data_IF_015906318694
#
_entry.id   IF_015906318694
#
_cell.length_a   1.000
_cell.length_b   1.000
_cell.length_c   1.000
_cell.angle_alpha   90.00
_cell.angle_beta   90.00
_cell.angle_gamma   90.00
#
_symmetry.space_group_name_H-M   'P 1'
#
loop_
_entity.id
_entity.type
_entity.pdbx_description
1 polymer ?
#
# COMPACT_ATOMS: atom_id res chain seq x y z
N UNK A 1 10.59 24.72 -40.69
CA UNK A 1 10.48 23.56 -40.85
C UNK A 1 11.45 23.11 -39.42
N UNK A 2 12.88 23.37 -39.47
CA UNK A 2 14.04 22.89 -38.78
C UNK A 2 13.52 23.31 -37.11
N UNK A 3 13.04 24.75 -36.87
CA UNK A 3 12.25 25.07 -35.38
C UNK A 3 11.56 24.17 -34.81
N UNK A 4 10.27 24.14 -35.86
CA UNK A 4 9.19 22.59 -35.30
C UNK A 4 10.11 21.35 -34.76
N UNK A 5 11.40 21.01 -35.61
CA UNK A 5 12.14 19.42 -35.31
C UNK A 5 12.80 19.80 -34.19
N UNK A 6 13.07 20.69 -34.03
CA UNK A 6 14.10 21.01 -32.29
C UNK A 6 13.20 21.48 -31.42
N UNK A 7 11.80 21.89 -31.56
CA UNK A 7 10.88 22.08 -30.44
C UNK A 7 10.22 20.55 -29.96
N UNK A 8 10.01 19.91 -31.46
CA UNK A 8 9.34 18.77 -31.21
C UNK A 8 10.64 17.97 -30.18
N UNK A 9 11.94 17.64 -30.61
CA UNK A 9 12.95 16.78 -29.88
C UNK A 9 13.27 17.28 -27.96
N UNK A 10 12.69 18.87 -27.97
CA UNK A 10 12.83 19.03 -26.55
C UNK A 10 11.65 18.79 -25.69
N UNK A 11 10.29 18.50 -26.36
CA UNK A 11 9.09 18.51 -25.59
C UNK A 11 9.57 16.66 -25.54
N UNK A 12 10.20 16.38 -26.55
CA UNK A 12 10.14 14.74 -26.11
C UNK A 12 11.10 14.16 -25.04
N UNK A 13 12.48 14.65 -25.16
CA UNK A 13 13.34 15.00 -24.02
C UNK A 13 12.93 15.46 -22.56
N UNK A 14 11.87 16.57 -22.72
CA UNK A 14 11.26 16.87 -21.24
C UNK A 14 10.40 15.66 -20.64
N UNK A 15 9.72 15.03 -21.65
CA UNK A 15 8.65 14.12 -21.64
C UNK A 15 9.22 12.81 -20.72
N UNK A 16 10.59 12.27 -21.43
CA UNK A 16 11.64 11.33 -20.93
C UNK A 16 12.13 11.66 -19.79
N UNK A 17 12.51 13.26 -19.10
CA UNK A 17 13.07 13.34 -18.33
C UNK A 17 11.84 13.27 -16.61
N UNK A 18 10.40 13.60 -16.83
CA UNK A 18 9.64 13.25 -16.38
C UNK A 18 9.50 11.74 -16.05
N UNK A 19 9.44 11.04 -16.83
CA UNK A 19 9.52 9.74 -17.09
C UNK A 19 10.79 9.20 -15.78
N UNK A 20 11.92 9.77 -16.28
CA UNK A 20 12.83 9.26 -14.99
C UNK A 20 12.90 9.39 -13.91
N UNK A 21 12.23 10.45 -13.64
CA UNK A 21 11.78 11.38 -11.99
C UNK A 21 10.10 10.37 -11.89
N UNK A 22 9.47 9.76 -12.07
CA UNK A 22 9.09 9.06 -11.60
C UNK A 22 9.37 7.91 -12.05
N UNK A 23 10.10 6.90 -12.28
CA UNK A 23 10.50 5.83 -12.51
C UNK A 23 11.56 5.53 -10.64
N UNK A 24 12.25 6.90 -9.99
CA UNK A 24 13.22 7.10 -9.24
C UNK A 24 12.16 7.28 -8.31
N UNK A 25 10.83 8.05 -8.07
CA UNK A 25 9.79 8.03 -7.03
C UNK A 25 8.98 6.49 -6.77
N UNK A 26 9.09 6.04 -7.74
CA UNK A 26 8.40 4.40 -7.73
C UNK A 26 9.31 3.47 -6.79
N UNK A 27 10.37 4.07 -7.02
CA UNK A 27 11.53 3.03 -6.72
C UNK A 27 11.72 3.59 -5.05
N UNK A 28 12.13 4.52 -4.95
CA UNK A 28 11.68 5.18 -3.67
C UNK A 28 10.50 4.55 -2.63
N UNK A 29 8.89 4.63 -3.64
CA UNK A 29 8.23 3.90 -2.50
C UNK A 29 8.38 2.49 -2.31
N UNK A 30 8.51 1.49 -3.67
CA UNK A 30 9.11 0.55 -3.25
C UNK A 30 9.72 0.49 -2.09
N UNK A 31 10.87 0.86 -1.78
CA UNK A 31 11.86 0.98 -1.07
C UNK A 31 11.54 0.86 0.47
N UNK A 32 10.70 2.14 0.57
CA UNK A 32 9.53 2.56 1.66
C UNK A 32 8.80 1.49 2.25
N UNK A 33 7.76 1.10 0.89
CA UNK A 33 6.43 1.00 1.23
C UNK A 33 6.16 -0.98 1.71
N UNK A 34 7.23 -1.94 0.91
CA UNK A 34 7.51 -3.21 1.24
C UNK A 34 8.13 -3.51 1.40
N UNK A 35 9.19 -2.96 2.07
CA UNK A 35 10.70 -3.29 3.39
C UNK A 35 10.91 -4.38 4.12
N UNK A 36 11.73 -5.02 4.45
CA UNK A 36 12.12 -5.82 2.95
C UNK A 36 11.96 -7.17 2.61
N UNK A 37 11.16 -7.34 1.57
CA UNK A 37 10.33 -8.69 1.26
C UNK A 37 10.94 -8.66 0.00
N UNK A 38 11.03 -10.18 -0.41
CA UNK A 38 11.26 -10.89 -1.69
C UNK A 38 10.35 -10.11 -2.96
N UNK A 39 9.15 -9.80 -2.54
CA UNK A 39 8.18 -8.80 -3.39
C UNK A 39 9.18 -7.97 -4.00
N UNK A 40 9.66 -6.89 -2.81
CA UNK A 40 9.92 -5.31 -3.26
C UNK A 40 11.49 -5.26 -4.16
N UNK A 41 12.37 -6.81 -4.23
CA UNK A 41 13.16 -7.04 -4.86
C UNK A 41 12.69 -7.52 -6.23
N UNK A 42 11.79 -7.74 -6.59
CA UNK A 42 11.23 -8.59 -7.79
C UNK A 42 10.73 -7.18 -8.39
N UNK A 43 10.07 -7.08 -7.63
CA UNK A 43 9.40 -5.20 -8.12
C UNK A 43 10.22 -3.96 -9.04
N UNK A 44 11.34 -3.67 -7.50
CA UNK A 44 12.95 -3.00 -7.91
C UNK A 44 13.58 -3.72 -9.54
N UNK A 45 13.72 -4.95 -9.77
CA UNK A 45 13.69 -5.62 -10.90
C UNK A 45 12.98 -5.23 -12.31
N UNK A 46 11.70 -5.32 -11.97
CA UNK A 46 10.89 -4.94 -13.38
C UNK A 46 11.07 -3.48 -13.58
N UNK A 47 10.79 -2.16 -12.56
CA UNK A 47 10.84 -1.64 -12.52
C UNK A 47 11.93 -1.07 -13.64
N UNK A 48 13.34 -1.37 -13.11
CA UNK A 48 14.47 -0.99 -13.29
C UNK A 48 14.74 -1.61 -15.02
N UNK A 49 13.95 -2.70 -15.30
CA UNK A 49 14.16 -3.26 -16.36
C UNK A 49 13.24 -2.39 -17.49
N UNK A 50 12.27 -2.00 -17.09
CA UNK A 50 11.29 -0.95 -17.94
C UNK A 50 11.95 0.58 -17.38
N UNK A 51 12.85 1.02 -16.86
CA UNK A 51 13.79 2.20 -16.94
C UNK A 51 14.50 1.80 -18.55
N UNK A 52 15.69 1.13 -18.16
CA UNK A 52 16.47 0.74 -19.00
C UNK A 52 15.29 0.82 -20.50
N UNK A 53 14.74 -0.02 -20.77
CA UNK A 53 13.93 -0.18 -21.88
C UNK A 53 13.47 1.53 -22.57
N UNK A 54 13.12 2.21 -21.71
CA UNK A 54 12.81 3.73 -21.92
C UNK A 54 14.23 3.99 -22.38
N UNK A 55 15.14 4.45 -21.66
CA UNK A 55 16.81 5.33 -22.05
C UNK A 55 17.01 4.32 -23.25
N UNK A 56 17.14 3.46 -23.94
CA UNK A 56 17.25 2.64 -24.83
C UNK A 56 16.34 3.57 -25.88
N UNK A 57 15.06 3.32 -25.61
CA UNK A 57 14.31 4.12 -26.81
C UNK A 57 14.96 5.68 -26.88
N UNK A 58 15.03 6.24 -25.69
CA UNK A 58 15.66 7.66 -26.01
C UNK A 58 16.95 7.67 -27.10
N UNK A 59 17.74 6.98 -26.39
CA UNK A 59 19.07 6.81 -27.25
C UNK A 59 18.70 6.47 -29.10
N UNK A 60 17.52 5.74 -29.19
CA UNK A 60 17.45 5.36 -30.81
C UNK A 60 17.05 7.14 -31.38
N UNK A 61 16.00 7.42 -30.43
CA UNK A 61 15.41 8.64 -30.89
C UNK A 61 16.05 10.01 -30.93
N UNK A 62 17.35 9.68 -29.91
CA UNK A 62 18.12 11.16 -30.03
C UNK A 62 19.66 11.02 -31.39
N UNK A 63 19.21 9.80 -32.23
CA UNK A 63 20.07 9.12 -33.53
C UNK A 63 21.68 8.76 -32.94
N UNK A 64 21.72 8.08 -31.62
CA UNK A 64 22.70 7.56 -31.18
C UNK A 64 23.05 5.90 -31.70
N UNK A 65 21.77 5.24 -31.88
CA UNK A 65 21.85 4.20 -32.33
C UNK A 65 21.96 4.01 -33.87
N UNK A 66 22.87 3.12 -34.25
CA UNK A 66 23.18 2.97 -35.78
C UNK A 66 23.07 1.55 -36.62
N UNK A 67 22.08 0.77 -37.61
CA UNK A 67 21.45 2.19 -38.24
C UNK A 67 20.35 2.77 -37.45
N UNK A 68 19.46 4.32 -37.64
CA UNK A 68 18.86 5.29 -37.14
C UNK A 68 17.30 4.14 -37.28
N UNK A 69 16.55 3.87 -36.23
CA UNK A 69 15.62 3.32 -36.70
C UNK A 69 14.27 4.20 -37.28
N UNK A 70 13.07 3.87 -37.68
CA UNK A 70 12.34 4.46 -38.21
C UNK A 70 11.25 5.02 -37.23
N UNK A 71 10.63 5.98 -37.61
CA UNK A 71 9.84 6.81 -36.71
C UNK A 71 8.42 5.51 -36.50
N UNK A 72 8.33 4.59 -37.48
CA UNK A 72 7.04 3.94 -37.44
C UNK A 72 7.77 2.46 -36.64
N UNK A 73 9.24 2.20 -36.29
CA UNK A 73 9.91 1.96 -35.23
C UNK A 73 9.55 1.75 -33.88
N UNK A 74 9.85 3.13 -33.69
CA UNK A 74 10.44 3.99 -32.73
C UNK A 74 8.86 4.49 -31.69
N UNK A 75 7.68 4.38 -32.71
CA UNK A 75 6.19 4.32 -32.44
C UNK A 75 6.01 3.36 -31.82
N UNK A 76 6.08 1.90 -32.07
CA UNK A 76 5.93 0.59 -31.74
C UNK A 76 6.72 -0.10 -30.51
N UNK A 77 7.70 0.70 -30.15
CA UNK A 77 8.55 0.80 -29.13
C UNK A 77 8.26 1.52 -27.85
N UNK A 78 7.59 2.69 -28.25
CA UNK A 78 7.29 3.24 -27.39
C UNK A 78 5.72 2.58 -26.71
N UNK A 79 4.93 2.64 -27.58
CA UNK A 79 3.87 1.07 -27.48
C UNK A 79 3.88 0.34 -26.57
N UNK A 80 5.12 -0.25 -26.90
CA UNK A 80 5.50 -1.47 -25.70
C UNK A 80 5.84 -1.39 -24.52
N UNK A 81 6.66 -0.45 -24.50
CA UNK A 81 7.00 0.14 -23.21
C UNK A 81 6.08 0.64 -22.48
N UNK A 82 5.53 1.34 -22.92
CA UNK A 82 4.50 2.37 -22.23
C UNK A 82 3.39 0.98 -21.69
N UNK A 83 3.32 -0.10 -22.26
CA UNK A 83 2.29 -1.14 -21.60
C UNK A 83 2.46 -1.75 -20.76
N UNK A 84 4.18 -1.98 -21.01
CA UNK A 84 4.72 -2.71 -20.01
C UNK A 84 4.95 -2.28 -18.89
N UNK A 85 5.31 -0.62 -18.72
CA UNK A 85 5.18 -0.03 -17.51
C UNK A 85 3.99 0.13 -16.89
N UNK A 86 2.70 0.17 -17.64
CA UNK A 86 1.56 0.00 -17.09
C UNK A 86 1.26 -1.27 -16.24
N UNK A 87 1.87 -2.86 -16.93
CA UNK A 87 2.03 -3.92 -16.25
C UNK A 87 2.56 -3.81 -15.47
N UNK A 88 3.71 -3.02 -14.89
CA UNK A 88 4.63 -2.89 -14.09
C UNK A 88 4.20 -2.63 -12.54
N UNK A 89 3.83 -0.85 -13.15
CA UNK A 89 2.84 0.00 -12.13
C UNK A 89 2.02 -0.75 -11.59
N UNK A 90 0.81 -1.29 -12.12
CA UNK A 90 -0.03 -1.92 -11.54
C UNK A 90 0.40 -2.78 -10.66
N UNK A 91 1.21 -4.07 -10.93
CA UNK A 91 2.00 -5.22 -9.97
C UNK A 91 2.33 -4.53 -8.48
N UNK A 92 3.27 -2.89 -8.78
CA UNK A 92 3.89 -2.39 -7.57
C UNK A 92 2.61 -1.81 -6.98
N UNK A 93 1.97 -1.48 -7.20
CA UNK A 93 0.42 -0.93 -6.54
C UNK A 93 -0.83 -1.87 -5.75
N UNK A 94 -0.60 -3.25 -6.72
CA UNK A 94 -1.48 -4.35 -5.75
C UNK A 94 -0.01 -4.73 -4.78
N UNK A 95 1.52 -4.97 -5.02
CA UNK A 95 1.94 -5.43 -4.29
C UNK A 95 1.83 -4.68 -2.41
N UNK A 96 1.79 -2.97 -2.84
CA UNK A 96 1.79 -2.36 -1.61
C UNK A 96 0.35 -2.19 -1.10
N UNK A 97 -0.53 -2.39 -1.73
CA UNK A 97 -1.79 -2.48 -0.45
C UNK A 97 -1.86 -3.65 -0.07
N UNK A 98 -1.50 -5.37 -0.55
CA UNK A 98 -1.21 -6.33 0.03
C UNK A 98 -0.44 -6.02 1.42
N UNK A 99 1.05 -5.18 1.67
CA UNK A 99 1.79 -5.31 2.66
C UNK A 99 0.93 -4.20 3.55
N UNK A 100 0.20 -3.25 3.06
CA UNK A 100 -0.72 -2.13 4.32
C UNK A 100 -1.94 -3.03 4.68
N UNK A 101 -2.12 -4.12 4.27
CA UNK A 101 -3.69 -4.78 4.44
C UNK A 101 -2.68 -5.94 5.51
N UNK A 102 -2.00 -6.53 5.30
CA UNK A 102 -0.46 -7.61 6.66
C UNK A 102 -0.60 -6.21 7.59
N UNK A 103 -0.05 -5.03 7.19
CA UNK A 103 0.21 -4.71 8.29
C UNK A 103 -0.83 -4.64 9.22
N UNK A 104 -1.92 -3.88 8.66
CA UNK A 104 -3.19 -3.33 9.09
C UNK A 104 -3.84 -4.79 10.02
N UNK A 105 -3.69 -6.06 9.59
CA UNK A 105 -4.17 -7.28 10.01
C UNK A 105 -3.29 -7.80 11.06
N UNK A 106 -1.77 -7.51 11.05
CA UNK A 106 -1.04 -7.79 12.54
C UNK A 106 -1.45 -6.72 13.78
N UNK A 107 -1.54 -5.64 12.94
CA UNK A 107 -2.20 -4.49 14.18
C UNK A 107 -3.62 -4.80 14.93
N UNK A 108 -4.15 -5.32 14.31
CA UNK A 108 -5.68 -5.79 14.67
C UNK A 108 -5.99 -7.02 15.73
N UNK A 109 -5.09 -8.33 15.02
CA UNK A 109 -4.67 -9.22 15.68
C UNK A 109 -3.90 -8.86 17.22
N UNK A 110 -3.39 -8.32 17.11
CA UNK A 110 -2.51 -7.67 18.39
C UNK A 110 -3.58 -6.85 19.58
N UNK A 111 -4.38 -5.52 18.91
CA UNK A 111 -5.35 -4.87 19.39
C UNK A 111 -6.17 -6.34 19.98
N UNK A 112 -6.85 -7.22 19.13
CA UNK A 112 -7.87 -8.55 19.52
C UNK A 112 -7.15 -9.09 21.01
N UNK A 113 -5.41 -9.61 20.32
CA UNK A 113 -5.64 -10.31 21.77
C UNK A 113 -5.46 -9.45 23.18
N UNK A 114 -4.72 -8.07 23.18
CA UNK A 114 -4.74 -7.09 23.73
C UNK A 114 -5.99 -7.03 25.11
N UNK A 115 -6.95 -6.54 24.19
CA UNK A 115 -8.37 -6.67 24.59
C UNK A 115 -8.57 -7.81 25.03
N UNK A 116 -8.72 -9.12 24.66
CA UNK A 116 -9.32 -10.46 25.20
C UNK A 116 -8.38 -11.06 26.54
N UNK A 117 -7.28 -9.98 26.88
CA UNK A 117 -6.63 -10.00 27.97
C UNK A 117 -6.98 -9.39 29.18
N UNK A 118 -7.33 -7.90 29.21
CA UNK A 118 -8.07 -6.78 29.46
C UNK A 118 -9.18 -7.83 30.10
N UNK A 119 -10.07 -8.21 29.10
CA UNK A 119 -11.38 -8.44 29.49
C UNK A 119 -10.91 -9.95 30.74
N UNK A 120 -10.17 -10.75 30.17
CA UNK A 120 -10.11 -11.94 31.23
C UNK A 120 -9.37 -11.15 32.55
N UNK A 121 -8.64 -10.15 32.92
CA UNK A 121 -8.17 -9.56 33.84
C UNK A 121 -8.62 -8.52 34.43
N UNK A 122 -10.04 -8.50 33.70
CA UNK A 122 -11.08 -7.10 34.47
C UNK A 122 -11.66 -7.66 35.63
N UNK A 123 -12.59 -6.66 36.48
CA UNK A 123 -13.34 -8.01 37.54
C UNK A 123 -14.18 -7.62 37.51
N UNK A 124 -14.85 -7.76 36.39
CA UNK A 124 -16.00 -7.56 35.25
C UNK A 124 -16.68 -9.37 36.08
N UNK A 125 -18.25 -9.50 35.91
CA UNK A 125 -18.58 -10.52 36.51
C UNK A 125 -18.58 -12.08 35.21
N UNK A 126 -18.58 -12.87 35.59
CA UNK A 126 -18.01 -14.53 34.49
C UNK A 126 -18.64 -13.86 33.37
N UNK A 127 -20.08 -13.80 33.29
CA UNK A 127 -21.21 -13.84 32.34
C UNK A 127 -20.92 -12.93 31.24
N UNK A 128 -20.42 -11.28 31.93
CA UNK A 128 -20.56 -10.47 31.18
C UNK A 128 -18.58 -10.29 29.98
N UNK A 129 -17.78 -11.04 30.98
CA UNK A 129 -16.59 -11.29 30.46
C UNK A 129 -16.82 -12.67 29.23
N UNK A 130 -17.53 -13.67 29.00
CA UNK A 130 -17.97 -14.20 27.94
C UNK A 130 -18.36 -13.83 27.23
N UNK A 131 -19.62 -12.79 27.38
CA UNK A 131 -19.81 -12.21 26.27
C UNK A 131 -19.09 -11.40 25.24
N UNK A 132 -18.21 -10.78 25.88
CA UNK A 132 -16.98 -9.24 25.41
C UNK A 132 -16.04 -10.63 24.75
N UNK A 133 -15.96 -11.51 25.55
CA UNK A 133 -14.78 -13.09 24.72
C UNK A 133 -15.96 -13.38 23.48
N UNK A 134 -16.73 -14.07 23.86
CA UNK A 134 -17.29 -14.39 22.29
C UNK A 134 -17.62 -13.51 20.98
N UNK A 135 -17.40 -12.09 21.56
CA UNK A 135 -18.04 -10.88 20.12
C UNK A 135 -16.16 -11.11 19.89
N UNK A 136 -14.95 -10.95 20.70
CA UNK A 136 -13.44 -10.90 20.08
C UNK A 136 -13.42 -12.31 19.39
N UNK A 137 -13.46 -12.93 20.19
CA UNK A 137 -13.36 -14.82 19.12
C UNK A 137 -14.20 -14.58 18.16
N UNK A 138 -15.16 -14.35 17.84
CA UNK A 138 -15.91 -13.69 16.51
C UNK A 138 -14.95 -12.78 15.32
N UNK A 139 -14.38 -11.62 16.04
CA UNK A 139 -13.72 -10.71 15.45
C UNK A 139 -12.11 -11.74 14.91
N UNK A 140 -11.51 -12.22 15.59
CA UNK A 140 -10.55 -12.87 15.62
C UNK A 140 -10.70 -13.89 14.23
N UNK A 141 -11.95 -14.57 14.46
CA UNK A 141 -11.98 -15.61 13.07
C UNK A 141 -12.37 -14.63 11.82
N UNK A 142 -12.98 -13.70 11.97
CA UNK A 142 -12.84 -13.00 10.46
C UNK A 142 -11.99 -12.19 10.29
N UNK A 143 -11.21 -12.21 11.04
CA UNK A 143 -9.52 -11.52 11.10
C UNK A 143 -8.46 -12.50 9.79
N UNK A 144 -8.66 -13.09 10.17
CA UNK A 144 -8.00 -15.10 9.31
C UNK A 144 -8.00 -14.18 7.50
N UNK A 145 -7.08 -14.33 6.84
CA UNK A 145 -6.87 -13.87 5.31
C UNK A 145 -7.91 -14.57 4.94
N UNK A 146 -8.25 -13.65 4.04
CA UNK A 146 -9.98 -13.97 3.04
C UNK A 146 -9.06 -14.34 1.58
N UNK A 147 -9.81 -15.07 0.83
CA UNK A 147 -9.65 -15.46 -0.43
C UNK A 147 -10.16 -14.08 -1.51
N UNK A 148 -9.72 -12.95 -1.43
CA UNK A 148 -10.09 -11.80 -2.83
C UNK A 148 -9.26 -10.52 -1.59
N UNK A 149 -8.80 -9.92 -2.43
CA UNK A 149 -7.61 -8.42 -1.71
C UNK A 149 -8.72 -7.32 -2.19
N UNK A 150 -9.80 -7.37 -3.03
CA UNK A 150 -10.37 -6.02 -2.80
C UNK A 150 -11.20 -6.17 -1.89
N UNK A 151 -11.84 -7.07 -1.30
CA UNK A 151 -12.64 -7.22 -0.42
C UNK A 151 -12.23 -6.98 1.05
N UNK A 152 -10.79 -7.14 0.80
CA UNK A 152 -9.90 -7.40 2.49
C UNK A 152 -9.51 -6.34 3.16
N UNK A 153 -9.36 -5.22 2.01
CA UNK A 153 -9.27 -3.65 3.11
C UNK A 153 -10.18 -2.90 3.60
N UNK A 154 -11.63 -3.30 3.20
CA UNK A 154 -12.91 -2.73 3.25
C UNK A 154 -13.01 -3.52 4.53
N UNK A 155 -12.93 -4.80 4.47
CA UNK A 155 -13.25 -5.99 6.02
C UNK A 155 -12.57 -5.27 7.11
N UNK A 156 -10.84 -5.09 6.86
CA UNK A 156 -10.20 -4.72 7.86
C UNK A 156 -10.23 -3.60 8.51
N UNK A 157 -11.02 -2.64 7.39
CA UNK A 157 -11.41 -1.26 7.95
C UNK A 157 -12.69 -1.42 9.27
N UNK A 158 -13.95 -2.14 8.55
CA UNK A 158 -14.86 -2.62 9.33
C UNK A 158 -14.50 -3.35 10.82
N UNK A 159 -13.92 -4.17 10.78
CA UNK A 159 -13.23 -5.28 12.22
C UNK A 159 -12.63 -4.12 12.83
N UNK A 160 -11.83 -3.00 12.08
CA UNK A 160 -11.76 -1.65 12.99
C UNK A 160 -12.45 -1.05 13.52
N UNK A 161 -13.40 -1.19 13.35
CA UNK A 161 -14.82 -0.16 13.81
C UNK A 161 -15.30 -0.77 14.81
N UNK A 162 -15.65 -1.92 14.20
CA UNK A 162 -16.54 -3.44 15.67
C UNK A 162 -15.38 -3.27 16.78
N UNK A 163 -14.17 -3.80 16.59
CA UNK A 163 -13.05 -3.25 17.65
C UNK A 163 -13.08 -2.16 18.36
N UNK A 164 -13.43 -1.15 17.92
CA UNK A 164 -12.97 0.12 18.67
C UNK A 164 -14.50 0.27 19.09
N UNK A 165 -15.60 -0.30 18.62
CA UNK A 165 -16.82 -0.41 19.37
C UNK A 165 -17.19 -1.18 20.57
N UNK A 166 -16.02 -2.72 20.90
CA UNK A 166 -16.15 -3.56 21.50
C UNK A 166 -15.53 -2.83 22.77
N UNK A 167 -14.60 -2.23 22.29
CA UNK A 167 -13.73 -1.43 23.20
C UNK A 167 -14.05 -0.02 23.98
N UNK A 168 -15.02 0.91 23.53
CA UNK A 168 -15.70 1.82 24.02
C UNK A 168 -16.94 1.00 24.95
N UNK A 169 -17.46 -0.11 24.62
CA UNK A 169 -18.58 -0.76 25.36
C UNK A 169 -17.65 -1.17 27.00
N UNK A 170 -16.34 -1.62 26.56
CA UNK A 170 -16.00 -1.80 27.72
C UNK A 170 -15.22 -0.95 29.18
N UNK A 171 -14.68 -0.03 28.39
CA UNK A 171 -14.91 1.58 29.02
C UNK A 171 -15.48 2.18 29.78
N UNK A 172 -16.65 2.11 29.22
CA UNK A 172 -18.44 2.57 29.75
C UNK A 172 -18.75 2.00 30.98
N UNK A 173 -18.42 0.69 30.80
CA UNK A 173 -18.40 -0.49 32.27
C UNK A 173 -17.54 0.20 33.20
N UNK A 174 -15.71 -0.02 32.83
CA UNK A 174 -15.14 0.29 34.00
C UNK A 174 -15.33 1.74 34.41
N UNK A 175 -15.61 2.90 33.89
CA UNK A 175 -15.88 4.20 34.36
C UNK A 175 -17.02 3.82 35.05
N UNK A 176 -18.61 3.37 35.19
CA UNK A 176 -19.52 3.17 35.76
C UNK A 176 -19.24 2.16 36.73
N UNK A 177 -18.47 1.22 37.05
CA UNK A 177 -17.60 0.51 38.27
C UNK A 177 -16.65 1.13 38.96
N UNK A 178 -16.04 2.44 38.42
CA UNK A 178 -15.25 3.50 39.19
C UNK A 178 -13.52 2.56 39.23
N UNK A 179 -13.12 1.79 38.29
CA UNK A 179 -12.21 1.20 37.61
C UNK A 179 -11.66 2.35 36.71
N UNK A 180 -10.41 3.24 37.06
CA UNK A 180 -9.27 3.40 36.10
C UNK A 180 -8.59 2.23 35.54
N UNK A 181 -8.87 2.50 34.54
CA UNK A 181 -8.17 1.62 33.18
C UNK A 181 -7.08 2.32 32.87
N UNK A 182 -6.04 2.74 32.50
CA UNK A 182 -4.91 3.49 32.21
C UNK A 182 -5.10 3.76 30.53
N UNK A 183 -4.86 5.07 29.95
CA UNK A 183 -5.28 5.66 28.71
C UNK A 183 -4.18 4.72 27.89
N UNK A 184 -4.74 3.96 26.74
CA UNK A 184 -4.28 3.94 25.72
C UNK A 184 -4.14 5.04 24.25
N UNK A 185 -3.33 5.57 24.04
CA UNK A 185 -2.95 6.52 23.19
C UNK A 185 -3.17 5.41 22.01
N UNK A 186 -4.46 5.95 21.16
CA UNK A 186 -4.28 5.30 19.81
C UNK A 186 -3.03 6.59 19.25
N UNK A 187 -1.62 6.43 19.39
CA UNK A 187 -1.04 7.08 18.58
C UNK A 187 -0.93 6.01 16.94
N UNK A 188 -0.74 6.61 16.24
CA UNK A 188 -0.59 6.33 15.31
C UNK A 188 -1.50 6.53 13.79
N UNK A 189 -2.53 7.39 14.17
CA UNK A 189 -3.33 7.89 13.06
C UNK A 189 -4.14 9.61 13.81
N UNK A 190 -2.70 10.61 13.52
CA UNK A 190 -3.52 11.86 13.49
C UNK A 190 -3.68 12.03 12.25
N UNK A 191 -5.21 12.50 12.24
CA UNK A 191 -6.30 13.35 10.63
C UNK A 191 -4.97 14.20 10.44
N UNK A 192 -4.18 13.58 9.32
CA UNK A 192 -3.60 14.33 8.15
C UNK A 192 -4.78 14.55 6.73
N UNK A 193 -5.78 14.18 7.21
CA UNK A 193 -6.78 14.69 6.26
C UNK A 193 -8.09 15.62 7.21
N UNK A 194 -7.59 16.87 7.26
CA UNK A 194 -8.09 18.32 7.61
C UNK A 194 -7.09 19.26 6.95
N UNK A 195 -7.71 19.67 5.76
CA UNK A 195 -7.66 20.61 5.09
C UNK A 195 -6.87 22.18 5.86
#
# INVERSE_FOLDING_TARGET
MEQQSIDLIIVVADAIAALEKECDRLQEQINSDLAPTAEAVARESELQGVREELIRIVQQCQGISRPSPSLKELKVSLGNWRQRFLEVFGAIVLAKTREEARQQRNLLSTQLKLTQERVLNSTLDNSVKLEYLKELLSLEDRLQPMSGFQGEMNQLTQLKRELERVWEGLKGIESRLGLKGLPMEIRGFTDDDKD
#
